data_IF_321812539715
#
_entry.id   IF_321812539715
#
_cell.length_a   1.000
_cell.length_b   1.000
_cell.length_c   1.000
_cell.angle_alpha   90.00
_cell.angle_beta   90.00
_cell.angle_gamma   90.00
#
_symmetry.space_group_name_H-M   'P 1'
#
loop_
_entity.id
_entity.type
_entity.pdbx_description
1 polymer ?
#
# COMPACT_ATOMS: atom_id res chain seq x y z
N UNK A 1 19.67 12.59 -9.54
CA UNK A 1 18.43 11.77 -9.55
C UNK A 1 17.39 12.57 -8.33
N UNK A 2 16.47 13.34 -8.49
CA UNK A 2 15.59 13.39 -7.08
C UNK A 2 14.75 12.03 -6.63
N UNK A 3 14.68 11.64 -5.52
CA UNK A 3 14.10 11.22 -5.44
C UNK A 3 12.65 11.46 -4.47
N UNK A 4 11.40 10.70 -4.73
CA UNK A 4 10.19 10.40 -4.32
C UNK A 4 9.39 9.82 -3.31
N UNK A 5 8.95 9.64 -2.37
CA UNK A 5 8.09 8.66 -1.88
C UNK A 5 6.86 8.54 -2.30
N UNK A 6 6.26 7.71 -3.10
CA UNK A 6 4.57 7.32 -3.66
C UNK A 6 4.43 6.69 -2.59
N UNK A 7 2.86 6.74 -2.18
CA UNK A 7 2.12 5.67 -1.46
C UNK A 7 1.22 5.27 -2.01
N UNK A 8 0.62 4.11 -1.88
CA UNK A 8 -0.33 3.27 -2.95
C UNK A 8 -1.13 2.62 -2.11
N UNK A 9 -2.57 2.96 -1.96
CA UNK A 9 -2.96 2.40 -0.75
C UNK A 9 -4.02 1.28 -1.39
N UNK A 10 -3.91 -0.14 -1.17
CA UNK A 10 -4.79 -1.14 -1.48
C UNK A 10 -5.33 -1.56 -0.63
N UNK A 11 -7.33 -1.63 -0.72
CA UNK A 11 -8.43 -2.16 -0.23
C UNK A 11 -8.98 -2.97 -0.36
N UNK A 12 -8.91 -4.37 -0.10
CA UNK A 12 -9.30 -5.80 -0.50
C UNK A 12 -10.60 -6.20 0.76
N UNK A 13 -11.45 -6.83 -0.08
CA UNK A 13 -12.39 -7.81 1.02
C UNK A 13 -12.67 -8.94 0.37
N UNK A 14 -12.83 -9.55 1.09
CA UNK A 14 -13.20 -10.75 1.23
C UNK A 14 -14.54 -11.09 1.38
N UNK A 15 -15.25 -11.33 0.22
CA UNK A 15 -17.22 -11.44 0.57
C UNK A 15 -16.99 -12.51 0.80
N UNK A 16 -17.45 -13.59 -0.26
CA UNK A 16 -18.05 -14.88 -0.20
C UNK A 16 -17.60 -16.04 -0.19
N UNK A 17 -17.20 -17.08 0.07
CA UNK A 17 -16.22 -18.45 0.32
C UNK A 17 -17.43 -19.41 0.03
N UNK A 18 -17.58 -19.92 -1.40
CA UNK A 18 -17.92 -21.21 -2.00
C UNK A 18 -17.54 -22.08 -2.08
N UNK A 19 -17.93 -23.39 -1.78
CA UNK A 19 -17.68 -24.55 -1.23
C UNK A 19 -18.17 -25.49 -2.59
N UNK A 20 -17.75 -25.66 -3.21
CA UNK A 20 -18.32 -26.41 -4.71
C UNK A 20 -18.23 -28.26 -4.30
N UNK A 21 -16.85 -28.36 -3.46
CA UNK A 21 -17.05 -29.91 -4.02
C UNK A 21 -15.20 -30.03 -2.44
N UNK A 22 -15.30 -29.45 -1.46
CA UNK A 22 -14.31 -29.60 -0.81
C UNK A 22 -14.17 -31.18 -0.72
N UNK A 23 -12.87 -31.84 -0.44
CA UNK A 23 -12.64 -32.92 0.34
C UNK A 23 -13.26 -33.63 1.67
N UNK A 24 -12.83 -32.13 2.42
CA UNK A 24 -12.35 -32.82 3.60
C UNK A 24 -13.75 -31.86 4.67
N UNK A 25 -13.97 -31.67 5.57
CA UNK A 25 -15.03 -31.18 6.34
C UNK A 25 -13.98 -31.17 7.66
N UNK A 26 -14.13 -29.61 7.99
CA UNK A 26 -13.48 -29.09 9.20
C UNK A 26 -13.45 -27.41 9.08
N UNK A 27 -12.42 -26.93 9.74
CA UNK A 27 -12.06 -25.54 9.71
C UNK A 27 -11.59 -24.78 8.95
N UNK A 28 -11.27 -23.97 8.01
CA UNK A 28 -11.00 -23.69 7.09
C UNK A 28 -10.32 -21.59 7.23
N UNK A 29 -9.71 -21.20 6.47
CA UNK A 29 -9.23 -19.48 6.58
C UNK A 29 -8.59 -19.32 5.22
N UNK A 30 -8.56 -18.29 4.89
CA UNK A 30 -8.18 -17.47 4.20
C UNK A 30 -7.14 -16.52 4.40
N UNK A 31 -5.85 -16.92 4.32
CA UNK A 31 -4.50 -15.42 3.97
C UNK A 31 -4.63 -14.79 2.94
N UNK A 32 -4.13 -13.65 3.06
CA UNK A 32 -4.08 -12.52 2.31
C UNK A 32 -2.92 -12.45 2.53
N UNK A 33 -1.88 -11.97 1.79
CA UNK A 33 -0.77 -11.47 1.62
C UNK A 33 -0.58 -10.44 0.10
N UNK A 34 0.44 -9.09 0.27
CA UNK A 34 0.46 -8.10 -0.94
C UNK A 34 1.62 -8.45 -1.12
N UNK A 35 2.61 -8.91 -2.03
CA UNK A 35 3.94 -9.02 -2.26
C UNK A 35 4.05 -7.31 -3.54
N UNK A 36 5.17 -7.10 -3.21
CA UNK A 36 5.70 -5.95 -4.00
C UNK A 36 7.25 -6.13 -4.92
N UNK A 37 7.56 -6.16 -6.36
CA UNK A 37 8.89 -6.30 -6.25
C UNK A 37 9.93 -5.86 -5.33
N UNK A 38 11.00 -6.78 -5.56
CA UNK A 38 12.11 -6.30 -4.94
C UNK A 38 13.05 -5.61 -5.23
N UNK A 39 12.57 -4.81 -6.51
CA UNK A 39 13.10 -3.86 -7.33
C UNK A 39 12.91 -2.32 -6.71
N UNK A 40 12.00 -2.70 -6.44
CA UNK A 40 11.79 -1.02 -6.02
C UNK A 40 12.06 -1.08 -4.27
N UNK A 41 12.71 -0.40 -3.46
CA UNK A 41 12.46 -0.12 -2.62
C UNK A 41 11.25 0.48 -1.92
N UNK A 42 10.97 -0.42 -0.73
CA UNK A 42 9.33 -0.60 -0.33
C UNK A 42 9.40 -0.55 0.74
N UNK A 43 7.94 0.18 1.52
CA UNK A 43 7.94 -0.58 3.26
C UNK A 43 6.24 -0.46 2.99
N UNK A 44 5.75 -2.15 3.28
CA UNK A 44 4.26 -2.34 3.76
C UNK A 44 3.97 -2.23 4.78
N UNK A 45 2.87 -1.77 5.37
CA UNK A 45 2.14 -1.62 6.03
C UNK A 45 0.56 -2.11 6.40
N UNK A 46 -0.07 -3.48 6.78
CA UNK A 46 -1.34 -3.71 6.91
C UNK A 46 -1.98 -3.59 8.21
N UNK A 47 -3.19 -3.40 7.80
CA UNK A 47 -4.46 -3.08 8.65
C UNK A 47 -5.84 -3.35 8.37
N UNK A 48 -6.28 -4.03 9.71
CA UNK A 48 -7.27 -4.10 9.04
C UNK A 48 -8.18 -3.58 10.41
N UNK A 49 -9.75 -3.14 9.81
CA UNK A 49 -10.80 -2.60 11.03
C UNK A 49 -10.91 -4.09 12.30
N UNK A 50 -10.80 -3.75 13.58
CA UNK A 50 -10.93 -3.85 14.83
C UNK A 50 -9.67 -4.98 14.90
N UNK A 51 -8.53 -4.54 15.12
CA UNK A 51 -7.33 -4.74 15.20
C UNK A 51 -6.75 -4.96 17.07
N UNK A 52 -7.63 -6.09 17.18
CA UNK A 52 -7.21 -6.71 18.70
C UNK A 52 -6.18 -7.45 19.16
N UNK A 53 -5.51 -7.89 17.70
CA UNK A 53 -4.29 -8.14 17.41
C UNK A 53 -4.59 -10.05 17.38
N UNK A 54 -5.40 -10.58 17.76
CA UNK A 54 -5.60 -11.87 17.40
C UNK A 54 -6.84 -12.38 16.52
N UNK A 55 -6.86 -13.10 15.77
CA UNK A 55 -7.70 -13.50 14.87
C UNK A 55 -8.33 -14.98 15.60
N UNK A 56 -9.57 -14.72 15.13
CA UNK A 56 -11.21 -15.40 16.10
C UNK A 56 -11.71 -16.69 14.67
N UNK A 57 -12.72 -16.69 15.18
CA UNK A 57 -13.83 -17.31 14.57
C UNK A 57 -15.05 -16.12 13.99
N UNK A 58 -14.47 -15.00 14.74
CA UNK A 58 -15.73 -13.34 14.48
C UNK A 58 -14.64 -12.16 13.87
N UNK A 59 -13.13 -12.79 13.70
CA UNK A 59 -12.83 -11.56 13.34
C UNK A 59 -11.54 -11.80 12.21
N UNK A 60 -11.54 -11.56 11.47
CA UNK A 60 -10.46 -11.04 10.81
C UNK A 60 -8.92 -10.17 11.45
N UNK A 61 -7.69 -11.03 11.24
CA UNK A 61 -6.54 -10.89 12.05
C UNK A 61 -5.66 -10.37 11.21
N UNK A 62 -4.11 -9.66 11.60
CA UNK A 62 -3.03 -9.24 11.20
C UNK A 62 -1.92 -9.91 11.98
N UNK A 63 -0.99 -10.89 11.01
CA UNK A 63 -0.15 -11.41 12.03
C UNK A 63 0.88 -12.38 10.68
N UNK A 64 2.43 -11.44 11.41
CA UNK A 64 3.49 -11.82 10.81
C UNK A 64 3.18 -11.40 9.08
N UNK A 65 2.73 -10.06 8.73
CA UNK A 65 2.71 -9.11 7.77
C UNK A 65 1.62 -10.22 7.12
N UNK A 66 1.06 -10.97 7.54
CA UNK A 66 0.20 -11.33 6.58
C UNK A 66 -1.45 -10.95 7.01
N UNK A 67 -2.71 -10.97 6.58
CA UNK A 67 -4.38 -11.05 6.82
C UNK A 67 -4.68 -12.36 6.87
N UNK A 68 -5.29 -12.45 7.75
CA UNK A 68 -5.82 -13.68 8.50
C UNK A 68 -7.41 -13.56 8.34
N UNK A 69 -8.47 -13.85 7.50
CA UNK A 69 -9.83 -14.34 7.37
C UNK A 69 -9.68 -14.65 8.96
N UNK A 70 -11.41 -14.23 8.90
CA UNK A 70 -11.96 -14.98 10.53
C UNK A 70 -12.15 -16.93 10.53
N UNK A 71 -11.92 -17.64 11.04
CA UNK A 71 -12.34 -19.10 10.74
C UNK A 71 -13.57 -19.26 10.95
N UNK A 72 -13.62 -19.97 9.62
CA UNK A 72 -15.34 -20.90 9.34
C UNK A 72 -15.01 -21.92 9.27
N UNK A 73 -15.89 -22.75 9.21
CA UNK A 73 -16.27 -24.08 9.15
C UNK A 73 -17.07 -24.29 7.66
N UNK A 74 -16.44 -25.58 7.09
CA UNK A 74 -17.35 -26.23 5.88
C UNK A 74 -17.78 -28.00 6.49
N UNK A 75 -19.20 -28.04 6.48
CA UNK A 75 -19.86 -29.27 6.61
C UNK A 75 -20.58 -30.03 5.41
N UNK A 76 -20.96 -29.19 4.26
CA UNK A 76 -21.47 -29.77 3.63
C UNK A 76 -21.11 -29.00 2.18
N UNK A 77 -21.60 -29.36 1.32
CA UNK A 77 -20.97 -29.57 -0.18
C UNK A 77 -21.83 -28.56 -0.49
N UNK A 78 -21.53 -27.99 -1.78
CA UNK A 78 -22.50 -26.31 -2.44
C UNK A 78 -22.62 -25.43 -0.82
N UNK A 79 -22.00 -25.23 -0.04
CA UNK A 79 -22.33 -24.12 1.05
C UNK A 79 -21.78 -23.32 0.71
N UNK A 80 -22.20 -21.82 1.05
CA UNK A 80 -21.37 -20.50 0.77
C UNK A 80 -21.51 -20.21 2.73
N UNK A 81 -20.72 -19.35 2.58
CA UNK A 81 -19.98 -18.37 3.54
C UNK A 81 -19.92 -16.82 3.54
N UNK A 82 -20.65 -16.06 3.88
CA UNK A 82 -20.29 -14.85 4.03
C UNK A 82 -19.04 -14.36 4.96
N UNK A 83 -18.01 -13.71 4.35
CA UNK A 83 -17.01 -13.71 5.42
C UNK A 83 -16.86 -12.07 5.62
N UNK A 84 -17.19 -11.17 4.93
CA UNK A 84 -17.10 -9.53 4.99
C UNK A 84 -15.95 -9.00 5.77
N UNK A 85 -15.18 -9.72 5.24
CA UNK A 85 -13.17 -9.49 5.93
C UNK A 85 -12.75 -8.81 5.06
N UNK A 86 -12.47 -6.96 5.95
CA UNK A 86 -11.92 -5.81 5.29
C UNK A 86 -10.57 -5.76 5.31
N UNK A 87 -9.71 -5.34 4.63
CA UNK A 87 -8.30 -5.25 4.75
C UNK A 87 -7.27 -4.23 3.89
N UNK A 88 -6.47 -3.35 4.84
CA UNK A 88 -5.48 -2.41 3.75
C UNK A 88 -4.85 -2.54 3.81
N UNK A 89 -3.90 -2.91 2.54
CA UNK A 89 -2.47 -2.46 2.96
C UNK A 89 -1.62 -1.27 2.06
N UNK A 90 -0.89 -0.93 2.73
CA UNK A 90 -0.52 0.74 2.66
C UNK A 90 1.00 1.00 2.13
N UNK A 91 1.16 0.93 0.84
CA UNK A 91 2.48 0.05 0.61
C UNK A 91 3.33 1.80 0.28
N UNK A 92 4.68 1.96 0.66
CA UNK A 92 5.19 3.22 0.82
C UNK A 92 6.61 2.90 -0.29
N UNK A 93 6.63 3.43 -1.46
CA UNK A 93 7.69 3.30 -2.18
C UNK A 93 8.54 4.48 -2.76
N UNK A 94 9.88 4.07 -2.76
CA UNK A 94 10.83 5.09 -3.15
C UNK A 94 10.81 4.56 -4.33
N UNK A 95 10.33 5.90 -5.18
CA UNK A 95 10.43 6.59 -6.85
C UNK A 95 11.78 7.50 -7.32
N UNK A 96 12.10 7.33 -8.71
CA UNK A 96 13.00 8.28 -9.39
C UNK A 96 11.47 8.90 -9.58
N UNK A 97 12.12 10.78 -9.08
CA UNK A 97 10.89 11.63 -9.18
C UNK A 97 10.81 12.18 -10.30
N UNK A 98 12.34 11.73 -11.40
CA UNK A 98 12.26 12.15 -12.51
C UNK A 98 11.00 11.96 -13.98
N UNK A 99 10.69 10.19 -13.55
CA UNK A 99 10.02 9.29 -13.66
C UNK A 99 8.96 8.72 -13.31
N UNK A 100 8.33 9.67 -12.00
CA UNK A 100 7.19 8.95 -11.08
C UNK A 100 6.44 8.28 -11.55
N UNK A 101 5.73 8.07 -12.91
CA UNK A 101 4.31 7.52 -13.45
C UNK A 101 4.84 6.63 -14.31
N UNK A 102 5.61 6.63 -14.71
CA UNK A 102 6.59 5.34 -15.07
C UNK A 102 6.88 4.42 -14.10
N UNK A 103 7.62 4.78 -13.15
CA UNK A 103 8.24 3.79 -11.83
C UNK A 103 7.40 3.37 -11.87
N UNK A 104 5.98 4.21 -11.15
CA UNK A 104 4.63 3.44 -10.30
C UNK A 104 3.73 2.39 -11.32
N UNK A 105 3.71 2.61 -12.84
CA UNK A 105 3.44 1.75 -13.40
C UNK A 105 4.19 0.47 -13.98
N UNK A 106 5.31 0.19 -13.84
CA UNK A 106 6.76 -0.65 -13.38
C UNK A 106 6.41 -1.44 -12.54
N UNK A 107 6.06 -1.19 -11.11
CA UNK A 107 5.66 -2.26 -10.39
C UNK A 107 4.84 -3.13 -10.24
N UNK A 108 5.46 -4.45 -10.15
CA UNK A 108 4.86 -5.45 -9.84
C UNK A 108 4.09 -5.60 -8.51
N UNK A 109 3.14 -5.48 -8.23
CA UNK A 109 2.02 -6.01 -7.03
C UNK A 109 1.37 -6.62 -7.07
N UNK A 110 1.18 -8.40 -6.57
CA UNK A 110 1.21 -9.60 -6.56
C UNK A 110 0.26 -9.80 -5.25
N UNK A 111 -1.44 -10.28 -5.62
CA UNK A 111 -2.13 -10.38 -4.09
C UNK A 111 -1.84 -12.04 -4.13
N UNK A 112 -1.43 -12.14 -3.14
CA UNK A 112 -1.24 -14.18 -2.71
C UNK A 112 -2.71 -14.22 -1.49
N UNK A 113 -3.66 -15.08 -1.93
CA UNK A 113 -4.56 -15.78 -1.35
C UNK A 113 -4.25 -17.49 -0.91
N UNK A 114 -4.04 -17.77 0.20
CA UNK A 114 -3.47 -18.95 0.45
C UNK A 114 -5.17 -19.58 1.38
N UNK A 115 -5.17 -20.76 0.60
CA UNK A 115 -6.59 -21.86 1.81
C UNK A 115 -5.65 -22.89 2.60
N UNK A 116 -6.19 -22.38 3.71
CA UNK A 116 -5.88 -23.36 4.86
C UNK A 116 -6.59 -24.70 5.55
N UNK A 117 -6.35 -25.34 5.70
CA UNK A 117 -7.10 -26.44 6.52
C UNK A 117 -6.65 -26.37 7.57
N UNK A 118 -7.70 -27.21 8.81
CA UNK A 118 -7.56 -28.10 9.94
C UNK A 118 -8.59 -28.95 10.26
N UNK A 119 -8.89 -30.38 10.63
CA UNK A 119 -9.80 -31.06 11.15
C UNK A 119 -9.86 -31.09 12.76
N UNK A 120 -8.72 -30.78 13.47
CA UNK A 120 -8.48 -30.43 14.40
C UNK A 120 -8.76 -29.15 15.28
N UNK A 121 -9.71 -29.31 16.33
CA UNK A 121 -9.77 -27.68 16.79
C UNK A 121 -8.85 -27.39 17.90
N UNK A 122 -7.94 -28.37 18.46
CA UNK A 122 -6.96 -27.66 19.26
C UNK A 122 -5.71 -26.73 17.86
N UNK A 123 -5.64 -27.17 16.48
CA UNK A 123 -4.82 -26.24 16.04
C UNK A 123 -5.48 -24.97 15.75
N UNK A 124 -6.34 -24.79 16.37
CA UNK A 124 -7.12 -23.32 16.35
C UNK A 124 -6.35 -22.12 17.08
N UNK A 125 -5.67 -23.06 18.28
CA UNK A 125 -5.10 -22.07 19.19
C UNK A 125 -4.23 -21.54 18.93
N UNK A 126 -3.15 -22.10 17.86
CA UNK A 126 -1.96 -21.74 17.57
C UNK A 126 -2.36 -21.93 15.55
N UNK A 127 -3.06 -20.72 15.15
CA UNK A 127 -3.78 -20.40 14.20
C UNK A 127 -2.72 -20.40 13.05
N UNK A 128 -1.12 -20.02 13.27
CA UNK A 128 -0.12 -19.96 12.45
C UNK A 128 0.51 -21.46 11.99
N UNK A 129 0.07 -22.51 12.68
CA UNK A 129 0.69 -23.85 12.34
C UNK A 129 -0.28 -24.79 11.64
N UNK A 130 -1.37 -23.90 11.45
CA UNK A 130 -2.32 -24.82 10.36
C UNK A 130 -1.67 -24.75 8.84
N UNK A 131 -2.19 -26.21 8.33
CA UNK A 131 -1.26 -26.27 6.99
C UNK A 131 -1.94 -25.42 5.70
N UNK A 132 -1.15 -25.09 4.86
CA UNK A 132 -1.51 -24.86 3.78
C UNK A 132 -1.98 -25.56 2.91
N UNK A 133 -3.73 -25.45 2.13
CA UNK A 133 -4.00 -26.48 1.13
C UNK A 133 -3.97 -26.08 -0.36
N UNK A 134 -4.08 -24.65 -0.56
CA UNK A 134 -4.37 -24.18 -1.90
C UNK A 134 -3.93 -22.80 -2.27
N UNK A 135 -3.15 -22.11 -2.81
CA UNK A 135 -2.64 -21.40 -2.86
C UNK A 135 -2.98 -20.72 -4.77
N UNK A 136 -3.06 -19.24 -4.47
CA UNK A 136 -3.14 -18.47 -5.91
C UNK A 136 -2.79 -16.88 -5.69
N UNK A 137 -1.85 -16.65 -6.99
CA UNK A 137 -1.31 -15.26 -6.86
C UNK A 137 -2.07 -14.51 -7.76
N UNK A 138 -2.75 -13.58 -7.66
CA UNK A 138 -3.13 -12.44 -8.75
C UNK A 138 -2.23 -11.26 -9.00
N UNK A 139 -1.70 -11.11 -10.19
CA UNK A 139 -1.03 -10.17 -10.90
C UNK A 139 -1.77 -8.55 -10.40
N UNK A 140 -1.69 -7.53 -9.89
CA UNK A 140 -2.39 -6.81 -9.94
C UNK A 140 -1.74 -5.27 -10.25
N UNK A 141 -1.98 -4.73 -11.74
CA UNK A 141 -1.87 -4.07 -13.24
C UNK A 141 -2.81 -2.87 -12.16
N UNK A 142 -1.57 -2.30 -11.44
CA UNK A 142 -2.28 -1.01 -11.12
C UNK A 142 -1.35 0.63 -11.93
N UNK A 143 -2.57 1.37 -12.14
CA UNK A 143 -2.29 2.53 -12.85
C UNK A 143 -2.42 3.94 -12.24
N UNK A 144 -1.25 4.89 -12.28
CA UNK A 144 -0.84 6.05 -11.18
C UNK A 144 -2.60 6.86 -11.34
N UNK A 145 -3.10 6.88 -12.27
CA UNK A 145 -4.10 8.15 -12.37
C UNK A 145 -5.10 7.50 -12.45
N UNK A 146 -5.51 6.08 -12.43
CA UNK A 146 -7.15 5.82 -12.11
C UNK A 146 -7.03 4.45 -11.36
N UNK A 147 -6.29 4.12 -10.47
CA UNK A 147 -5.87 3.22 -9.70
C UNK A 147 -6.40 1.72 -10.40
N UNK A 148 -6.54 0.58 -9.35
CA UNK A 148 -6.85 -0.59 -10.13
C UNK A 148 -8.47 -0.35 -8.92
N UNK A 149 -9.35 -1.47 -9.90
CA UNK A 149 -10.97 -1.45 -9.29
C UNK A 149 -11.47 -2.70 -9.86
N UNK A 150 -11.10 -3.69 -9.21
CA UNK A 150 -12.20 -5.37 -9.42
C UNK A 150 -13.10 -5.91 -8.22
N UNK A 151 -14.10 -6.73 -8.81
CA UNK A 151 -14.72 -7.42 -8.06
C UNK A 151 -14.62 -9.01 -8.88
N UNK A 152 -13.72 -10.11 -8.16
CA UNK A 152 -13.79 -10.93 -8.91
C UNK A 152 -13.94 -12.38 -8.12
N UNK A 153 -14.34 -13.32 -8.92
CA UNK A 153 -14.43 -14.73 -8.40
C UNK A 153 -12.56 -15.57 -8.51
N UNK A 154 -12.08 -15.86 -7.13
CA UNK A 154 -11.30 -16.40 -7.41
C UNK A 154 -11.26 -18.55 -6.99
N UNK A 155 -11.14 -18.88 -8.14
CA UNK A 155 -10.93 -20.62 -7.83
C UNK A 155 -9.37 -20.83 -7.18
N UNK A 156 -9.41 -22.05 -6.00
CA UNK A 156 -8.37 -22.22 -5.59
C UNK A 156 -7.68 -23.19 -6.40
N UNK A 157 -7.81 -24.40 -6.61
CA UNK A 157 -7.74 -25.26 -7.64
C UNK A 157 -8.53 -26.35 -8.56
N UNK A 158 -7.87 -27.59 -8.58
CA UNK A 158 -9.11 -28.62 -8.97
C UNK A 158 -9.22 -29.39 -8.08
N UNK A 159 -8.40 -29.72 -7.18
CA UNK A 159 -8.23 -30.66 -5.80
C UNK A 159 -9.33 -30.02 -4.56
N UNK A 160 -9.40 -28.77 -4.86
CA UNK A 160 -10.07 -27.93 -3.67
C UNK A 160 -11.01 -27.30 -4.38
N UNK A 161 -11.90 -27.63 -4.70
CA UNK A 161 -13.43 -26.93 -5.96
C UNK A 161 -14.20 -25.99 -4.81
N UNK A 162 -13.26 -24.70 -4.45
CA UNK A 162 -13.72 -23.60 -4.08
C UNK A 162 -13.64 -22.19 -4.31
N UNK A 163 -13.79 -21.28 -4.48
CA UNK A 163 -14.34 -20.32 -4.86
C UNK A 163 -14.41 -19.02 -3.86
N UNK A 164 -13.69 -18.26 -3.71
CA UNK A 164 -13.56 -16.87 -3.14
C UNK A 164 -14.09 -15.89 -3.92
N UNK A 165 -15.24 -15.00 -3.46
CA UNK A 165 -15.31 -13.35 -4.13
C UNK A 165 -14.86 -12.62 -3.22
N UNK A 166 -13.68 -11.62 -4.37
CA UNK A 166 -13.21 -10.72 -3.87
C UNK A 166 -13.09 -9.55 -4.32
N UNK A 167 -13.20 -8.19 -3.58
CA UNK A 167 -12.94 -6.93 -4.30
C UNK A 167 -11.72 -6.24 -4.08
N UNK A 168 -11.04 -6.12 -5.00
CA UNK A 168 -9.68 -4.87 -4.69
C UNK A 168 -9.91 -3.48 -5.31
N UNK A 169 -9.20 -2.84 -4.51
CA UNK A 169 -9.89 -0.93 -4.89
C UNK A 169 -7.74 -0.42 -4.55
N UNK A 170 -7.38 0.16 -5.54
CA UNK A 170 -6.31 0.20 -5.41
C UNK A 170 -5.49 1.99 -5.84
N UNK A 171 -5.62 2.86 -5.03
CA UNK A 171 -5.21 4.41 -5.35
C UNK A 171 -3.97 5.21 -4.86
N UNK A 172 -3.37 5.76 -6.04
CA UNK A 172 -2.16 6.62 -5.54
C UNK A 172 -2.77 7.76 -4.14
N UNK A 173 -2.15 7.66 -3.12
CA UNK A 173 -2.87 8.59 -2.23
C UNK A 173 -1.70 9.76 -1.73
N UNK A 174 -0.83 9.75 -1.42
CA UNK A 174 0.44 10.60 -1.54
C UNK A 174 1.96 10.59 -2.58
N UNK A 175 2.47 11.84 -2.97
CA UNK A 175 3.36 11.77 -3.42
C UNK A 175 4.15 13.08 -2.34
N UNK A 176 5.10 13.04 -1.62
CA UNK A 176 5.93 13.79 -1.08
C UNK A 176 7.50 13.31 -1.11
N UNK A 177 8.32 14.36 -0.13
CA UNK A 177 9.38 13.70 -0.08
C UNK A 177 9.92 12.97 0.37
N UNK A 178 11.19 11.89 0.31
CA UNK A 178 11.04 10.60 1.38
C UNK A 178 11.61 11.32 2.53
N UNK A 179 11.01 11.01 3.52
CA UNK A 179 11.04 10.66 4.48
C UNK A 179 10.84 9.88 5.66
N UNK A 180 11.17 8.27 4.68
CA UNK A 180 10.78 7.27 5.47
C UNK A 180 12.32 6.81 5.26
N UNK A 181 12.91 5.47 5.94
CA UNK A 181 14.28 5.13 6.05
C UNK A 181 13.49 3.66 4.68
N UNK A 182 14.48 3.81 3.69
CA UNK A 182 14.10 2.48 2.80
C UNK A 182 14.92 1.35 3.44
N UNK A 183 14.68 0.63 3.65
CA UNK A 183 15.72 -0.40 3.56
C UNK A 183 16.09 -0.96 2.50
N UNK A 184 17.28 -0.95 2.09
CA UNK A 184 17.66 -0.98 0.67
C UNK A 184 18.20 -2.76 0.70
N UNK A 185 17.51 -3.56 -0.15
CA UNK A 185 17.68 -5.00 -0.42
C UNK A 185 19.37 -4.94 -0.96
N UNK A 186 20.36 -4.86 0.46
CA UNK A 186 21.48 -5.28 -0.16
C UNK A 186 21.80 -6.64 -1.05
N UNK A 187 22.19 -5.80 -2.45
CA UNK A 187 23.05 -7.10 -2.87
C UNK A 187 24.76 -7.14 -2.33
N UNK A 188 25.03 -8.47 -1.90
CA UNK A 188 26.40 -8.95 -1.93
C UNK A 188 27.19 -8.94 -0.86
N UNK A 189 27.26 -10.02 0.47
CA UNK A 189 27.96 -10.58 1.21
C UNK A 189 28.82 -11.50 0.33
N UNK A 190 29.92 -10.86 -0.21
CA UNK A 190 30.84 -12.17 -0.10
C UNK A 190 31.77 -11.67 -0.82
N UNK A 191 33.68 -12.03 -0.31
CA UNK A 191 34.89 -12.14 -0.77
C UNK A 191 35.63 -10.71 -0.53
N UNK A 192 36.27 -10.25 0.55
CA UNK A 192 37.40 -9.35 0.17
C UNK A 192 38.13 -8.88 1.47
N UNK A 193 39.42 -9.65 2.19
CA UNK A 193 40.00 -9.67 3.18
C UNK A 193 40.36 -7.98 3.40
N UNK A 194 40.17 -7.67 4.84
CA UNK A 194 40.98 -7.50 5.43
C UNK A 194 41.11 -5.56 5.56
N UNK A 195 40.43 -4.65 6.83
CA UNK A 195 41.24 -3.78 7.53
C UNK A 195 40.22 -3.52 8.47
N UNK A 196 40.59 -2.98 9.77
CA UNK A 196 39.86 -2.68 10.83
C UNK A 196 39.29 -1.36 10.80
N UNK A 197 37.40 -1.13 11.44
CA UNK A 197 37.33 0.27 12.01
C UNK A 197 37.01 1.46 11.28
N UNK A 198 36.01 1.57 10.72
CA UNK A 198 35.25 2.93 10.68
C UNK A 198 33.83 2.21 10.46
N UNK A 199 32.88 2.49 11.30
CA UNK A 199 31.62 2.79 11.48
C UNK A 199 31.55 3.66 10.43
N UNK A 200 31.00 3.43 9.31
CA UNK A 200 30.64 4.61 8.84
C UNK A 200 29.27 4.81 8.40
N UNK A 201 29.22 6.45 9.70
CA UNK A 201 27.73 6.91 9.67
C UNK A 201 26.63 6.45 8.57
N UNK A 202 25.41 6.12 9.03
CA UNK A 202 24.67 5.56 7.37
C UNK A 202 24.36 6.91 7.33
N UNK A 203 24.33 7.67 6.23
CA UNK A 203 24.60 8.70 5.67
C UNK A 203 23.46 9.48 5.38
N UNK A 204 23.21 10.16 6.55
CA UNK A 204 22.06 11.00 6.50
C UNK A 204 21.63 11.83 5.20
N UNK A 205 20.99 11.59 4.09
CA UNK A 205 20.68 12.53 3.09
C UNK A 205 19.91 13.57 3.46
N UNK A 206 20.62 14.40 3.02
CA UNK A 206 20.15 15.88 3.05
C UNK A 206 18.84 15.72 2.10
N UNK A 207 17.58 17.14 2.71
CA UNK A 207 16.54 17.43 2.45
C UNK A 207 16.98 17.68 0.92
N UNK A 208 17.89 18.72 0.43
CA UNK A 208 18.29 19.39 -0.35
C UNK A 208 19.18 17.77 -1.42
N UNK A 209 19.76 17.25 -1.44
CA UNK A 209 20.20 16.16 -1.85
C UNK A 209 19.11 15.23 -2.25
N UNK A 210 17.63 15.28 -1.71
CA UNK A 210 16.63 14.47 -1.83
C UNK A 210 15.80 14.90 -3.01
N UNK A 211 15.60 16.43 -2.79
CA UNK A 211 14.75 17.65 -3.67
C UNK A 211 15.78 17.83 -5.35
N UNK A 212 16.99 18.25 -5.17
CA UNK A 212 17.61 18.70 -6.10
C UNK A 212 19.08 17.47 -6.94
N UNK A 213 18.95 16.04 -6.25
CA UNK A 213 19.55 15.38 -6.54
C UNK A 213 20.83 15.11 -6.14
N UNK A 214 21.48 14.16 -6.40
CA UNK A 214 23.14 13.89 -6.11
C UNK A 214 24.32 14.45 -6.31
N UNK A 215 23.82 15.49 -7.58
CA UNK A 215 25.05 16.29 -8.60
C UNK A 215 24.78 17.87 -7.99
N UNK A 216 23.95 17.94 -6.88
CA UNK A 216 23.74 19.24 -6.26
C UNK A 216 24.34 19.77 -5.66
N UNK A 217 25.84 20.33 -5.69
CA UNK A 217 26.77 20.80 -5.08
C UNK A 217 26.23 22.23 -4.09
N UNK A 218 25.84 22.51 -2.71
CA UNK A 218 25.93 23.35 -2.03
C UNK A 218 27.06 23.99 -1.58
N UNK A 219 26.93 25.23 -2.11
CA UNK A 219 28.11 26.01 -2.32
C UNK A 219 28.81 26.50 -0.74
N UNK A 220 30.44 26.32 -0.71
CA UNK A 220 31.12 26.58 0.59
C UNK A 220 30.24 27.91 1.34
N UNK A 221 29.45 27.81 2.31
CA UNK A 221 29.24 29.02 2.94
C UNK A 221 30.10 29.71 3.93
N UNK A 222 30.36 30.92 2.76
CA UNK A 222 31.55 31.71 3.53
C UNK A 222 30.49 32.29 4.67
N UNK A 223 31.28 32.19 6.37
CA UNK A 223 30.82 32.73 7.35
C UNK A 223 29.80 34.30 6.99
N UNK A 224 28.37 34.72 7.07
CA UNK A 224 27.61 35.90 6.56
C UNK A 224 26.77 35.50 5.38
N UNK A 225 27.15 34.56 4.46
CA UNK A 225 26.50 34.25 3.28
C UNK A 225 24.73 33.41 3.60
N UNK A 226 24.14 33.91 2.71
CA UNK A 226 22.98 33.42 2.79
C UNK A 226 23.15 32.48 1.14
N UNK A 227 22.20 31.00 1.12
CA UNK A 227 22.48 30.55 0.18
C UNK A 227 21.18 31.06 -0.36
N UNK A 228 20.93 31.74 -1.84
CA UNK A 228 19.95 31.83 -2.58
C UNK A 228 20.60 30.79 -3.91
N UNK A 229 19.33 30.13 -4.06
CA UNK A 229 19.03 29.24 -5.12
C UNK A 229 19.08 29.77 -6.79
N UNK A 230 19.67 29.49 -7.46
CA UNK A 230 19.79 30.22 -8.67
C UNK A 230 18.51 30.11 -9.46
N UNK A 231 18.07 30.93 -10.21
CA UNK A 231 16.09 30.93 -10.72
C UNK A 231 16.04 29.64 -11.42
N UNK A 232 17.00 28.89 -11.87
CA UNK A 232 17.46 27.62 -12.68
C UNK A 232 16.74 26.68 -11.99
N UNK A 233 17.48 27.04 -10.42
CA UNK A 233 16.77 25.66 -9.52
C UNK A 233 15.65 25.78 -9.36
N UNK A 234 14.96 27.10 -8.68
CA UNK A 234 13.54 27.36 -8.13
C UNK A 234 12.70 26.83 -9.46
N UNK A 235 12.74 27.51 -10.72
CA UNK A 235 12.36 26.90 -11.69
C UNK A 235 11.71 25.14 -12.02
N UNK A 236 12.81 24.70 -12.10
CA UNK A 236 12.91 23.33 -11.71
C UNK A 236 12.59 22.84 -11.03
N UNK A 237 12.90 22.79 -9.67
CA UNK A 237 11.29 22.77 -8.43
C UNK A 237 9.76 22.97 -8.57
N UNK A 238 9.71 23.74 -8.94
CA UNK A 238 8.43 24.73 -9.14
C UNK A 238 7.30 23.44 -10.48
N UNK A 239 8.45 23.48 -11.54
CA UNK A 239 7.99 22.33 -11.89
C UNK A 239 7.72 20.74 -12.18
N UNK A 240 8.74 20.42 -11.30
CA UNK A 240 8.69 18.67 -10.65
C UNK A 240 7.45 18.82 -9.29
N UNK A 241 6.93 20.07 -8.31
CA UNK A 241 6.74 20.10 -7.37
C UNK A 241 4.72 20.10 -8.60
N UNK A 242 4.64 21.06 -9.55
CA UNK A 242 3.48 21.11 -10.22
C UNK A 242 3.30 19.36 -11.08
N UNK A 243 4.39 18.92 -11.34
CA UNK A 243 3.95 17.61 -11.75
C UNK A 243 3.50 16.45 -10.61
N UNK A 244 4.05 16.29 -9.29
CA UNK A 244 3.78 15.90 -8.42
C UNK A 244 2.27 15.72 -8.42
N UNK A 245 1.75 17.46 -8.41
CA UNK A 245 0.38 17.77 -7.71
C UNK A 245 -0.75 17.27 -8.87
N UNK A 246 -0.08 17.54 -9.92
CA UNK A 246 -0.87 17.07 -11.51
C UNK A 246 -0.98 15.69 -11.21
N UNK A 247 -0.06 14.47 -10.81
CA UNK A 247 -0.53 12.88 -10.98
C UNK A 247 -1.78 13.06 -9.89
N UNK A 248 -1.34 13.33 -8.90
CA UNK A 248 -2.11 13.16 -7.85
C UNK A 248 -3.78 13.69 -7.89
N UNK A 249 -3.56 14.87 -8.12
CA UNK A 249 -5.45 15.39 -8.66
C UNK A 249 -5.62 14.45 -9.94
N UNK A 250 -4.75 13.78 -10.65
CA UNK A 250 -5.40 12.89 -12.19
C UNK A 250 -5.87 11.69 -10.81
N UNK A 251 -4.94 11.25 -10.05
CA UNK A 251 -5.21 9.64 -9.46
C UNK A 251 -6.80 10.02 -8.56
N UNK A 252 -7.11 11.18 -7.93
CA UNK A 252 -8.56 11.35 -7.26
C UNK A 252 -9.31 11.99 -8.10
N UNK A 253 -9.42 12.57 -9.47
CA UNK A 253 -9.93 12.30 -10.39
C UNK A 253 -10.52 10.95 -11.04
N UNK A 254 -9.46 10.01 -11.35
CA UNK A 254 -9.64 8.75 -11.60
C UNK A 254 -10.37 8.02 -10.44
N UNK A 255 -10.30 8.62 -9.71
CA UNK A 255 -11.01 7.39 -8.19
C UNK A 255 -12.38 8.30 -8.17
N UNK A 256 -12.58 9.53 -8.12
CA UNK A 256 -14.15 9.74 -7.88
C UNK A 256 -14.89 9.48 -9.64
N UNK A 257 -14.11 9.20 -10.56
CA UNK A 257 -14.71 8.60 -11.95
C UNK A 257 -15.67 7.36 -11.81
N UNK A 258 -14.55 6.76 -11.20
CA UNK A 258 -15.07 5.46 -11.07
C UNK A 258 -16.16 5.02 -9.84
N UNK A 259 -15.50 5.63 -8.97
CA UNK A 259 -16.98 5.48 -7.79
C UNK A 259 -18.28 6.15 -8.30
N UNK A 260 -18.42 7.44 -9.30
CA UNK A 260 -19.62 8.02 -9.88
C UNK A 260 -20.16 6.93 -10.51
N UNK A 261 -18.92 6.23 -11.37
CA UNK A 261 -19.79 4.85 -12.59
C UNK A 261 -20.17 3.68 -11.99
N UNK A 262 -19.59 3.53 -10.90
CA UNK A 262 -19.87 2.35 -9.76
C UNK A 262 -21.30 2.48 -9.02
N UNK A 263 -21.77 3.77 -8.96
CA UNK A 263 -22.81 4.35 -8.13
C UNK A 263 -24.14 4.05 -9.03
N UNK A 264 -23.64 4.84 -10.54
CA UNK A 264 -24.74 4.47 -11.35
C UNK A 264 -24.85 3.21 -11.65
N UNK A 265 -23.84 2.32 -11.71
CA UNK A 265 -24.49 0.89 -12.20
C UNK A 265 -24.83 -0.16 -11.15
N UNK A 266 -24.47 0.56 -9.63
CA UNK A 266 -25.12 -0.28 -8.73
C UNK A 266 -25.85 0.81 -7.29
N UNK A 267 -27.24 1.71 -8.00
CA UNK A 267 -27.54 2.27 -6.90
C UNK A 267 -28.17 2.16 -5.56
N UNK A 268 -27.98 0.72 -5.39
CA UNK A 268 -28.28 0.23 -3.74
C UNK A 268 -27.20 0.34 -2.69
N UNK A 269 -25.94 0.79 -3.27
CA UNK A 269 -24.79 1.31 -2.32
C UNK A 269 -25.02 1.82 -1.64
N UNK A 270 -24.64 2.32 -0.59
CA UNK A 270 -24.28 3.57 0.44
C UNK A 270 -23.67 4.29 -0.30
N UNK A 271 -24.04 5.43 -0.69
CA UNK A 271 -23.84 6.88 -1.34
C UNK A 271 -22.82 7.51 0.21
N UNK A 272 -21.52 7.40 -0.07
CA UNK A 272 -20.27 8.04 0.59
C UNK A 272 -20.02 9.70 0.12
N UNK A 273 -20.02 10.57 0.97
CA UNK A 273 -19.51 11.75 0.02
C UNK A 273 -17.91 11.83 0.35
N UNK A 274 -17.69 11.81 -1.17
CA UNK A 274 -16.17 12.17 -1.31
C UNK A 274 -16.04 13.70 -1.12
N UNK A 275 -15.13 13.90 -0.45
CA UNK A 275 -14.79 15.73 0.00
C UNK A 275 -14.19 16.16 -1.21
N UNK A 276 -15.25 16.97 -2.23
CA UNK A 276 -14.51 17.36 -3.23
C UNK A 276 -13.14 18.77 -3.12
N UNK A 277 -12.83 18.50 -3.98
CA UNK A 277 -11.12 19.22 -4.31
C UNK A 277 -11.68 20.60 -4.95
N UNK A 278 -12.14 21.58 -4.80
CA UNK A 278 -12.22 22.67 -5.75
C UNK A 278 -11.15 23.16 -6.45
N UNK A 279 -11.21 23.15 -7.57
CA UNK A 279 -10.37 23.37 -8.51
C UNK A 279 -10.19 24.87 -8.97
N UNK A 280 -11.32 25.28 -9.11
CA UNK A 280 -11.38 26.59 -9.16
C UNK A 280 -10.72 27.77 -8.07
N UNK A 281 -9.49 27.85 -7.81
CA UNK A 281 -9.27 28.98 -7.38
C UNK A 281 -7.91 29.69 -8.41
N UNK A 282 -7.92 30.20 -9.22
CA UNK A 282 -7.27 31.79 -9.10
C UNK A 282 -5.75 31.02 -9.51
N UNK A 283 -5.49 31.67 -11.12
CA UNK A 283 -4.42 32.66 -11.25
C UNK A 283 -4.71 33.96 -10.66
N UNK A 284 -3.93 34.20 -9.43
CA UNK A 284 -3.67 35.53 -9.04
C UNK A 284 -2.65 34.98 -8.03
N UNK A 285 -1.80 35.63 -7.90
CA UNK A 285 -0.57 36.26 -7.25
C UNK A 285 -0.88 36.57 -5.50
N UNK A 286 0.27 36.17 -4.60
CA UNK A 286 0.87 36.50 -3.00
C UNK A 286 -0.26 35.50 -2.05
N UNK A 287 0.85 35.37 -0.99
CA UNK A 287 0.74 35.48 0.25
C UNK A 287 0.61 34.17 0.73
N UNK A 288 1.28 33.10 0.86
CA UNK A 288 1.15 32.01 1.85
C UNK A 288 1.13 32.50 3.39
N UNK A 289 0.06 32.33 4.59
CA UNK A 289 -0.12 32.06 5.50
C UNK A 289 -0.08 30.84 6.16
N UNK A 290 0.86 30.23 6.98
CA UNK A 290 0.77 29.08 7.51
C UNK A 290 -0.07 28.71 8.35
N UNK A 291 -1.00 27.88 8.06
CA UNK A 291 -2.10 27.50 9.10
C UNK A 291 -0.95 25.84 9.87
N UNK A 292 -0.52 26.28 10.68
CA UNK A 292 0.06 24.75 11.83
C UNK A 292 -1.61 24.84 12.26
N UNK A 293 -1.47 23.30 12.28
CA UNK A 293 -2.26 22.38 13.67
C UNK A 293 -2.17 22.44 14.46
N UNK A 294 -1.59 23.20 15.79
CA UNK A 294 -1.83 22.31 16.79
C UNK A 294 -2.45 21.17 17.45
N UNK A 295 -1.19 20.15 17.88
CA UNK A 295 -2.15 19.36 18.40
C UNK A 295 -2.45 19.40 20.29
N UNK A 296 -3.06 19.79 21.06
CA UNK A 296 -3.21 19.82 22.33
C UNK A 296 -3.67 19.12 22.74
N UNK A 297 -2.88 18.42 23.84
CA UNK A 297 -2.32 17.31 24.71
C UNK A 297 -2.77 18.11 26.02
N UNK A 298 -4.29 17.82 26.58
CA UNK A 298 -4.73 18.41 27.55
C UNK A 298 -5.20 17.09 28.34
N UNK A 299 -3.78 17.24 29.40
CA UNK A 299 -3.62 16.18 30.78
C UNK A 299 -4.53 16.78 31.79
N UNK A 300 -5.95 15.96 32.40
CA UNK A 300 -6.49 16.42 33.67
C UNK A 300 -7.23 15.09 33.94
N UNK A 301 -6.97 13.82 35.01
CA UNK A 301 -6.49 15.03 36.54
C UNK A 301 -5.87 13.37 36.48
#
# INVERSE_FOLDING_TARGET
>A
MSEVQGTVEFSVELHKFHNVDLFQRGFYQVRAGLRVSPRVPHRLIITTPGYTGECSFSSAGVHDGLVFSRIFQILYRNEEISLEDRMTFRVHLLLDGDRVEEALSEVDFQLRLDLHFTDVEQQLADISSVPVISSRTLGLHFLPQNGLHHHLPVMFDYFHLSVISITVHASLVALHQPLISFARSGKGAWLGKGSPESEAASSVMSVENLMFGAGYCRPVLTEGSFYVPSENCLQRAHTWHRSLCRLLLAAYKGLCFYYTALMNDVPELKRVEIGTINTHTHSHTHTLHSNTVHYNYNSVY
#
